data_IF_202026416579
#
_entry.id   IF_202026416579
#
_cell.length_a   1.000
_cell.length_b   1.000
_cell.length_c   1.000
_cell.angle_alpha   90.00
_cell.angle_beta   90.00
_cell.angle_gamma   90.00
#
_symmetry.space_group_name_H-M   'P 1'
#
loop_
_entity.id
_entity.type
_entity.pdbx_description
1 polymer ?
#
# COMPACT_ATOMS: atom_id res chain seq x y z
N UNK A 1 7.62 5.82 -19.21
CA UNK A 1 8.54 5.74 -18.06
C UNK A 1 9.22 4.41 -17.07
N UNK A 2 9.93 3.88 -17.10
CA UNK A 2 10.12 3.22 -16.32
C UNK A 2 10.63 3.44 -14.94
N UNK A 3 9.82 3.36 -13.73
CA UNK A 3 10.19 3.62 -12.72
C UNK A 3 10.94 2.58 -12.12
N UNK A 4 12.31 2.98 -12.19
CA UNK A 4 13.15 1.58 -11.48
C UNK A 4 13.66 1.96 -10.08
N UNK A 5 12.55 0.97 -9.45
CA UNK A 5 12.28 0.92 -7.91
C UNK A 5 13.42 -0.17 -7.44
N UNK A 6 13.52 0.67 -6.41
CA UNK A 6 14.84 -0.65 -5.59
C UNK A 6 14.44 -1.84 -5.14
N UNK A 7 14.95 -2.59 -4.56
CA UNK A 7 15.23 -3.92 -4.11
C UNK A 7 14.11 -3.39 -2.58
N UNK A 8 14.59 -2.70 -1.88
CA UNK A 8 13.79 -2.05 -0.72
C UNK A 8 11.97 -2.06 -0.77
N UNK A 9 12.08 -0.63 -1.56
CA UNK A 9 10.61 -0.52 -2.32
C UNK A 9 9.98 -2.07 -2.70
N UNK A 10 10.15 -2.85 -3.48
CA UNK A 10 9.57 -4.03 -3.86
C UNK A 10 9.45 -4.87 -2.26
N UNK A 11 10.59 -4.69 -1.54
CA UNK A 11 10.12 -5.97 -0.07
C UNK A 11 8.99 -5.08 0.11
N UNK A 12 9.27 -4.00 0.52
CA UNK A 12 7.84 -2.95 0.93
C UNK A 12 6.53 -2.88 0.47
N UNK A 13 6.43 -3.08 -1.25
CA UNK A 13 5.22 -3.33 -1.40
C UNK A 13 4.59 -5.00 -1.43
N UNK A 14 5.51 -5.62 -1.43
CA UNK A 14 5.03 -7.24 -1.14
C UNK A 14 4.73 -6.86 1.02
N UNK A 15 5.15 -6.75 1.50
CA UNK A 15 5.04 -6.44 3.31
C UNK A 15 3.27 -5.99 3.11
N UNK A 16 3.21 -4.44 2.47
CA UNK A 16 1.97 -3.57 2.44
C UNK A 16 0.89 -4.27 2.03
N UNK A 17 1.37 -5.24 0.68
CA UNK A 17 0.11 -6.18 0.13
C UNK A 17 -0.49 -7.15 0.89
N UNK A 18 0.43 -7.55 1.75
CA UNK A 18 0.24 -8.98 2.92
C UNK A 18 -0.73 -8.48 4.08
N UNK A 19 -0.40 -7.07 4.06
CA UNK A 19 -0.57 -6.36 5.24
C UNK A 19 -2.37 -5.99 5.08
N UNK A 20 -2.60 -5.51 3.82
CA UNK A 20 -4.29 -5.22 3.00
C UNK A 20 -4.54 -6.15 3.00
N UNK A 21 -4.11 -7.14 2.66
CA UNK A 21 -5.10 -8.76 1.90
C UNK A 21 -5.24 -8.82 3.92
N UNK A 22 -4.54 -9.29 4.65
CA UNK A 22 -4.62 -9.59 5.91
C UNK A 22 -5.94 -9.15 6.96
N UNK A 23 -6.00 -7.91 6.54
CA UNK A 23 -7.18 -7.11 7.05
C UNK A 23 -8.49 -6.42 6.80
N UNK A 24 -8.16 -6.76 5.06
CA UNK A 24 -9.33 -6.96 4.35
C UNK A 24 -9.93 -8.01 4.10
N UNK A 25 -9.77 -9.29 4.55
CA UNK A 25 -10.45 -10.70 4.19
C UNK A 25 -10.55 -11.43 5.01
N UNK A 26 -9.63 -11.81 6.56
CA UNK A 26 -9.91 -12.09 7.70
C UNK A 26 -8.68 -13.43 7.41
N UNK A 27 -8.79 -13.91 6.26
CA UNK A 27 -8.36 -15.21 6.19
C UNK A 27 -6.91 -14.92 5.72
N UNK A 28 -5.88 -15.35 6.86
CA UNK A 28 -4.60 -15.22 7.45
C UNK A 28 -4.06 -16.86 7.03
N UNK A 29 -2.99 -16.55 5.70
CA UNK A 29 -2.19 -17.59 5.22
C UNK A 29 -1.09 -16.80 4.97
N UNK A 30 0.09 -16.90 5.84
CA UNK A 30 0.95 -17.18 5.92
C UNK A 30 2.09 -15.67 6.03
N UNK A 31 1.75 -14.73 6.22
CA UNK A 31 2.67 -13.44 7.07
C UNK A 31 2.20 -12.62 7.91
N UNK A 32 2.92 -12.95 9.92
CA UNK A 32 2.12 -11.69 10.08
C UNK A 32 3.44 -10.37 11.08
N UNK A 33 4.34 -11.74 11.30
CA UNK A 33 5.66 -10.78 12.24
C UNK A 33 6.65 -10.38 11.36
N UNK A 34 6.91 -11.28 10.18
CA UNK A 34 8.18 -10.11 9.39
C UNK A 34 7.72 -9.15 8.64
N UNK A 35 5.84 -9.31 7.77
CA UNK A 35 5.49 -8.53 7.32
C UNK A 35 5.60 -7.04 8.10
N UNK A 36 5.00 -6.94 9.43
CA UNK A 36 5.18 -5.92 9.96
C UNK A 36 6.46 -5.47 10.62
N UNK A 37 7.15 -6.25 11.01
CA UNK A 37 8.78 -5.94 10.52
C UNK A 37 9.34 -5.04 9.50
N UNK A 38 9.03 -5.46 8.80
CA UNK A 38 9.53 -5.22 7.50
C UNK A 38 8.90 -3.34 7.30
N UNK A 39 7.67 -3.45 7.57
CA UNK A 39 7.14 -1.97 7.53
C UNK A 39 7.36 -0.88 8.56
N UNK A 40 7.31 -1.68 9.83
CA UNK A 40 8.27 -0.70 10.82
C UNK A 40 9.78 -0.44 10.57
N UNK A 41 10.38 -0.73 9.72
CA UNK A 41 11.54 -0.20 9.40
C UNK A 41 11.55 1.44 8.89
N UNK A 42 10.04 1.40 8.61
CA UNK A 42 9.59 2.88 7.25
C UNK A 42 8.57 3.44 8.28
N UNK A 43 9.65 4.30 9.27
CA UNK A 43 8.81 5.13 10.32
C UNK A 43 7.25 6.03 9.95
N UNK A 44 7.73 6.22 8.85
CA UNK A 44 6.59 7.29 7.77
C UNK A 44 5.37 6.47 7.46
N UNK A 45 5.78 4.96 6.78
CA UNK A 45 4.62 3.88 6.62
C UNK A 45 3.99 3.47 7.73
N UNK A 46 4.75 3.58 8.89
CA UNK A 46 4.18 2.84 9.69
C UNK A 46 2.89 3.81 10.79
N UNK A 47 3.47 5.20 10.53
CA UNK A 47 2.28 6.12 11.11
C UNK A 47 1.41 6.31 10.17
N UNK A 48 1.27 6.12 9.00
CA UNK A 48 0.28 6.32 7.80
C UNK A 48 -0.75 4.76 8.35
N UNK A 49 -0.12 3.89 8.27
CA UNK A 49 -1.12 2.06 8.47
C UNK A 49 -1.42 2.43 9.40
N UNK A 50 -1.14 2.81 10.54
CA UNK A 50 -1.56 3.23 12.06
C UNK A 50 -2.47 3.71 12.24
N UNK A 51 -2.71 4.89 11.25
CA UNK A 51 -3.90 5.74 11.22
C UNK A 51 -4.82 5.45 10.86
N UNK A 52 -4.59 4.12 9.72
CA UNK A 52 -5.59 3.36 8.65
C UNK A 52 -6.18 2.27 10.02
N UNK A 53 -5.29 1.31 10.74
CA UNK A 53 -6.07 1.08 11.73
C UNK A 53 -6.57 0.93 12.79
N UNK A 54 -6.41 2.42 13.00
CA UNK A 54 -7.12 3.34 14.45
C UNK A 54 -8.70 3.58 13.36
N UNK A 55 -8.79 4.25 12.29
CA UNK A 55 -9.70 4.15 11.52
C UNK A 55 -10.49 2.88 11.48
N UNK A 56 -10.15 2.09 11.66
CA UNK A 56 -10.86 0.71 11.50
C UNK A 56 -10.91 0.01 10.19
N UNK A 57 -12.02 -0.88 9.68
CA UNK A 57 -12.08 -1.50 8.63
C UNK A 57 -12.82 -1.04 7.46
N UNK A 58 -13.39 0.21 7.64
CA UNK A 58 -13.56 1.07 6.06
C UNK A 58 -12.21 1.76 5.67
N UNK A 59 -11.44 1.88 6.96
CA UNK A 59 -10.19 2.74 5.90
C UNK A 59 -9.30 1.76 5.13
N UNK A 60 -9.67 0.37 5.84
CA UNK A 60 -8.72 -0.36 4.94
C UNK A 60 -9.42 -0.71 3.51
N UNK A 61 -10.78 -0.83 3.56
CA UNK A 61 -11.41 -0.89 2.09
C UNK A 61 -10.66 0.26 1.47
N UNK A 62 -10.91 1.16 1.69
CA UNK A 62 -10.54 2.76 0.85
C UNK A 62 -8.87 2.18 0.79
N UNK A 63 -7.75 2.05 1.35
CA UNK A 63 -6.87 1.34 0.70
C UNK A 63 -6.41 0.61 -0.49
N UNK A 64 -7.61 -0.27 -0.29
CA UNK A 64 -7.59 -1.54 -1.08
C UNK A 64 -8.77 -0.76 -2.94
N UNK A 65 -9.66 -0.08 -2.27
CA UNK A 65 -10.13 1.40 -3.72
C UNK A 65 -9.10 1.92 -3.96
N UNK A 66 -8.40 2.18 -3.12
CA UNK A 66 -7.31 3.14 -4.14
C UNK A 66 -6.01 2.65 -4.53
N UNK A 67 -5.41 1.18 -4.34
CA UNK A 67 -4.71 0.42 -5.45
C UNK A 67 -5.70 0.21 -6.88
N UNK A 68 -6.95 -0.35 -6.54
CA UNK A 68 -7.59 -0.57 -7.80
C UNK A 68 -8.00 0.40 -8.38
N UNK A 69 -7.90 1.80 -8.10
CA UNK A 69 -8.31 3.02 -8.79
C UNK A 69 -7.09 3.59 -9.43
N UNK A 70 -5.77 3.40 -8.50
CA UNK A 70 -4.19 3.40 -9.66
C UNK A 70 -3.98 2.27 -10.26
N UNK A 71 -4.49 1.06 -10.32
CA UNK A 71 -4.15 0.08 -11.69
C UNK A 71 -5.01 0.24 -12.34
N UNK A 72 -6.25 0.36 -12.43
CA UNK A 72 -7.44 1.05 -13.39
C UNK A 72 -7.00 2.32 -14.26
N UNK A 73 -6.03 3.36 -13.71
CA UNK A 73 -5.17 4.72 -14.36
C UNK A 73 -4.20 3.71 -15.22
N UNK A 74 -3.17 3.23 -14.22
CA UNK A 74 -2.52 2.71 -14.95
C UNK A 74 -2.34 2.32 -16.34
N UNK A 75 -3.47 1.02 -16.55
CA UNK A 75 -4.17 0.66 -17.30
C UNK A 75 -4.13 1.10 -18.53
N UNK A 76 -5.32 2.46 -17.97
CA UNK A 76 -5.75 3.28 -19.00
C UNK A 76 -4.38 3.98 -19.78
N UNK A 77 -3.42 4.18 -19.19
CA UNK A 77 -2.49 5.06 -19.98
C UNK A 77 -1.93 4.02 -20.64
N UNK A 78 -1.51 3.13 -20.52
CA UNK A 78 -0.54 2.31 -21.11
C UNK A 78 -1.69 1.60 -22.31
N UNK A 79 -2.60 1.11 -22.50
CA UNK A 79 -3.88 0.83 -23.51
C UNK A 79 -4.19 2.30 -24.60
N UNK A 80 -3.67 3.27 -24.08
CA UNK A 80 -4.01 4.32 -24.87
C UNK A 80 -2.41 5.03 -25.36
N UNK A 81 -1.29 4.40 -24.95
CA UNK A 81 -0.05 4.09 -25.47
C UNK A 81 -0.17 3.01 -26.61
N UNK A 82 -0.74 2.04 -26.22
CA UNK A 82 -0.02 0.80 -27.28
C UNK A 82 -1.42 0.23 -28.37
N UNK A 83 -2.76 1.19 -28.14
CA UNK A 83 -3.68 0.76 -28.95
C UNK A 83 -4.63 -0.60 -28.36
N UNK A 84 -4.11 -1.01 -27.46
CA UNK A 84 -4.91 -2.32 -26.94
C UNK A 84 -5.35 -2.60 -25.68
N UNK A 85 -6.56 -3.18 -25.75
CA UNK A 85 -6.78 -3.29 -24.53
C UNK A 85 -6.24 -4.24 -23.57
N UNK A 86 -5.98 -4.07 -22.23
CA UNK A 86 -5.61 -5.09 -21.18
C UNK A 86 -6.69 -5.72 -20.66
N UNK A 87 -6.55 -6.85 -20.72
CA UNK A 87 -7.31 -7.76 -19.83
C UNK A 87 -7.09 -7.72 -18.09
N UNK A 88 -8.17 -7.40 -17.32
CA UNK A 88 -8.23 -7.57 -16.11
C UNK A 88 -7.52 -8.39 -14.92
N UNK A 89 -6.84 -8.13 -14.56
CA UNK A 89 -6.42 -9.37 -13.30
C UNK A 89 -7.33 -8.59 -12.14
N UNK A 90 -7.79 -9.65 -11.06
CA UNK A 90 -8.57 -8.66 -10.73
C UNK A 90 -7.72 -8.40 -9.06
N UNK A 91 -6.63 -9.33 -8.95
CA UNK A 91 -5.24 -9.34 -8.20
C UNK A 91 -4.66 -7.61 -7.76
N UNK A 92 -4.29 -7.11 -6.69
CA UNK A 92 -3.77 -5.75 -6.64
C UNK A 92 -2.11 -6.61 -6.77
N UNK A 93 -1.92 -5.43 -7.65
CA UNK A 93 -0.49 -5.60 -8.51
C UNK A 93 0.54 -5.20 -7.43
N UNK A 94 1.35 -5.47 -6.95
CA UNK A 94 2.71 -5.36 -6.05
C UNK A 94 3.16 -3.75 -6.93
N UNK A 95 3.12 -3.72 -8.36
CA UNK A 95 3.83 -2.27 -9.08
C UNK A 95 2.84 -1.35 -8.54
N UNK A 96 1.61 -1.15 -8.72
CA UNK A 96 0.50 -0.64 -8.73
C UNK A 96 0.84 0.12 -7.18
N UNK A 97 0.89 -1.03 -5.85
CA UNK A 97 1.61 -0.57 -4.29
C UNK A 97 2.61 0.00 -4.29
N UNK A 98 3.65 -0.42 -5.26
CA UNK A 98 5.46 0.38 -5.42
C UNK A 98 5.09 1.69 -5.75
N UNK A 99 4.13 1.68 -6.87
CA UNK A 99 3.81 3.64 -6.98
C UNK A 99 3.24 4.07 -5.98
N UNK A 100 2.49 3.57 -5.46
CA UNK A 100 1.99 4.63 -4.14
C UNK A 100 2.35 4.71 -2.43
N UNK A 101 3.60 3.58 -2.85
CA UNK A 101 4.80 4.27 -1.46
C UNK A 101 4.68 5.79 -0.72
N UNK A 102 5.51 6.24 -1.93
CA UNK A 102 5.66 7.34 -1.57
C UNK A 102 4.47 8.61 -1.13
N UNK A 103 3.11 8.03 -1.70
CA UNK A 103 2.39 8.55 -1.45
C UNK A 103 1.52 8.27 0.26
N UNK A 104 1.69 6.81 0.86
CA UNK A 104 1.25 6.76 2.11
C UNK A 104 2.76 7.12 2.38
N UNK A 105 3.87 7.34 2.34
CA UNK A 105 5.04 7.76 3.22
C UNK A 105 5.09 9.63 3.31
N UNK A 106 4.42 10.11 2.37
CA UNK A 106 4.05 11.77 2.66
C UNK A 106 2.51 11.83 3.63
N UNK A 107 1.98 10.84 3.33
CA UNK A 107 0.84 11.40 4.90
C UNK A 107 1.14 10.68 5.80
N UNK A 108 1.99 9.61 6.12
CA UNK A 108 2.90 9.13 7.17
C UNK A 108 3.51 10.46 8.10
N UNK A 109 4.43 11.14 7.15
CA UNK A 109 5.18 12.20 7.46
C UNK A 109 4.41 14.01 7.73
N UNK A 110 3.42 13.49 7.15
CA UNK A 110 2.30 14.85 7.47
C UNK A 110 1.48 14.32 8.83
N UNK A 111 1.39 13.14 9.01
CA UNK A 111 0.87 12.43 10.56
C UNK A 111 2.15 12.99 12.00
N UNK A 112 3.30 12.42 11.58
CA UNK A 112 4.31 12.75 12.41
C UNK A 112 4.55 14.28 12.63
N UNK A 113 4.83 15.16 11.48
CA UNK A 113 4.67 16.78 11.36
C UNK A 113 3.39 17.51 12.25
N UNK A 114 2.25 16.78 12.50
CA UNK A 114 1.06 17.21 13.38
C UNK A 114 1.46 16.73 14.28
N UNK A 115 1.89 16.03 15.00
CA UNK A 115 2.20 15.51 16.38
C UNK A 115 0.69 14.18 16.09
N UNK A 116 0.13 14.16 15.47
CA UNK A 116 -1.01 13.58 14.97
C UNK A 116 -0.63 11.29 15.01
N UNK A 117 1.05 11.10 15.10
CA UNK A 117 0.71 9.80 14.88
C UNK A 117 0.05 9.15 16.63
N UNK A 118 -0.78 8.23 15.87
CA UNK A 118 -1.23 7.67 16.84
C UNK A 118 0.11 6.88 17.94
N UNK A 119 -0.46 7.12 19.54
CA UNK A 119 0.90 6.49 20.35
C UNK A 119 0.28 4.90 20.55
N UNK A 120 1.39 3.94 20.15
CA UNK A 120 0.98 2.29 20.68
C UNK A 120 1.25 2.33 22.09
N UNK A 121 -0.10 2.52 23.23
CA UNK A 121 0.17 1.88 24.15
C UNK A 121 0.90 0.59 24.09
N UNK A 122 1.21 -0.29 24.91
CA UNK A 122 2.20 -1.50 24.51
C UNK A 122 1.32 -3.23 24.84
#
# INVERSE_FOLDING_TARGET
>A
MHLEFGQRDRRLAWAVWDLLLSNHTKEPGWCRRKTIDTIKGDDELTDNFRSVAVAGADAWVDEVARIRRHQYQRRRHQERGLGRRIEGSAELCAAAITELLPTWRAWGRMLIDAGAAPQMEG
#
